data_IF_856861714592
#
_entry.id   IF_856861714592
#
_cell.length_a   1.000
_cell.length_b   1.000
_cell.length_c   1.000
_cell.angle_alpha   90.00
_cell.angle_beta   90.00
_cell.angle_gamma   90.00
#
_symmetry.space_group_name_H-M   'P 1'
#
loop_
_entity.id
_entity.type
_entity.pdbx_description
1 polymer ?
#
# COMPACT_ATOMS: atom_id res chain seq x y z
N UNK A 1 -30.52 14.00 -21.57
CA UNK A 1 -29.51 14.17 -20.66
C UNK A 1 -28.98 15.51 -20.33
N UNK A 2 -29.44 15.71 -18.51
CA UNK A 2 -29.53 16.87 -18.15
C UNK A 2 -27.89 17.86 -17.59
N UNK A 3 -27.32 17.90 -18.71
CA UNK A 3 -25.74 18.41 -18.05
C UNK A 3 -25.41 19.76 -17.49
N UNK A 4 -26.97 20.32 -16.85
CA UNK A 4 -26.64 21.67 -15.35
C UNK A 4 -26.10 20.99 -14.50
N UNK A 5 -26.05 19.60 -13.99
CA UNK A 5 -25.21 19.19 -12.44
C UNK A 5 -23.88 18.90 -12.69
N UNK A 6 -23.44 18.70 -13.72
CA UNK A 6 -21.85 18.41 -13.24
C UNK A 6 -21.12 19.29 -12.28
N UNK A 7 -21.16 18.96 -11.02
CA UNK A 7 -20.11 19.46 -10.07
C UNK A 7 -19.03 19.13 -10.60
N UNK A 8 -18.14 20.36 -11.09
CA UNK A 8 -16.55 19.72 -11.03
C UNK A 8 -15.84 19.90 -9.62
N UNK A 9 -15.10 19.32 -9.52
CA UNK A 9 -14.06 18.87 -8.31
C UNK A 9 -13.31 20.35 -8.16
N UNK A 10 -13.14 21.08 -7.63
CA UNK A 10 -12.35 22.46 -7.20
C UNK A 10 -10.49 21.60 -7.83
N UNK A 11 -9.94 22.55 -8.84
CA UNK A 11 -8.60 22.14 -9.18
C UNK A 11 -7.99 21.46 -8.35
N UNK A 12 -7.49 22.45 -7.00
CA UNK A 12 -6.33 22.32 -6.05
C UNK A 12 -6.95 20.77 -5.19
N UNK A 13 -8.01 20.89 -4.95
CA UNK A 13 -8.62 19.08 -4.64
C UNK A 13 -8.36 17.85 -5.52
N UNK A 14 -8.08 18.03 -6.77
CA UNK A 14 -8.20 17.10 -8.06
C UNK A 14 -7.04 16.74 -7.54
N UNK A 15 -6.04 17.95 -7.85
CA UNK A 15 -4.58 17.72 -7.68
C UNK A 15 -4.06 16.54 -6.65
N UNK A 16 -4.59 17.48 -5.55
CA UNK A 16 -3.60 16.82 -4.33
C UNK A 16 -4.21 15.30 -4.11
N UNK A 17 -5.47 15.04 -4.97
CA UNK A 17 -6.03 13.63 -5.28
C UNK A 17 -5.21 12.71 -5.78
N UNK A 18 -5.23 12.85 -7.01
CA UNK A 18 -4.29 12.66 -7.79
C UNK A 18 -2.77 12.40 -7.41
N UNK A 19 -2.03 13.40 -6.89
CA UNK A 19 -1.05 13.06 -6.34
C UNK A 19 -1.11 12.01 -5.18
N UNK A 20 -1.80 11.86 -4.31
CA UNK A 20 -1.28 10.91 -2.99
C UNK A 20 -1.85 9.71 -3.70
N UNK A 21 -2.82 9.67 -4.66
CA UNK A 21 -3.54 8.33 -5.10
C UNK A 21 -2.15 8.17 -6.21
N UNK A 22 -0.98 8.45 -6.95
CA UNK A 22 -0.49 8.29 -7.97
C UNK A 22 1.28 7.92 -6.89
N UNK A 23 1.40 8.31 -5.67
CA UNK A 23 2.39 8.22 -4.15
C UNK A 23 1.64 6.62 -3.95
N UNK A 24 0.43 6.54 -3.67
CA UNK A 24 0.44 4.98 -3.12
C UNK A 24 0.45 3.88 -3.95
N UNK A 25 0.20 4.55 -5.35
CA UNK A 25 0.44 3.29 -6.06
C UNK A 25 2.13 2.99 -6.74
N UNK A 26 3.00 4.13 -6.81
CA UNK A 26 4.14 3.90 -6.75
C UNK A 26 4.63 3.05 -5.62
N UNK A 27 3.77 3.01 -4.33
CA UNK A 27 4.36 2.62 -3.35
C UNK A 27 3.69 0.85 -2.90
N UNK A 28 2.70 1.09 -4.12
CA UNK A 28 2.48 -0.49 -4.25
C UNK A 28 3.71 -1.39 -5.23
N UNK A 29 3.73 -0.73 -6.26
CA UNK A 29 4.77 -0.88 -7.34
C UNK A 29 5.95 -1.47 -6.35
N UNK A 30 6.68 -0.27 -5.58
CA UNK A 30 7.74 -0.50 -4.34
C UNK A 30 7.63 -1.88 -3.79
N UNK A 31 6.25 -1.87 -3.33
CA UNK A 31 6.17 -3.10 -2.42
C UNK A 31 6.03 -4.59 -3.06
N UNK A 32 5.29 -4.53 -3.93
CA UNK A 32 5.28 -6.11 -4.56
C UNK A 32 6.90 -6.61 -5.34
N UNK A 33 7.70 -5.33 -5.77
CA UNK A 33 9.10 -5.49 -6.50
C UNK A 33 9.82 -6.12 -5.04
N UNK A 34 9.79 -5.56 -3.85
CA UNK A 34 10.28 -5.53 -2.77
C UNK A 34 10.13 -7.39 -2.44
N UNK A 35 8.59 -7.46 -2.37
CA UNK A 35 7.69 -8.68 -1.37
C UNK A 35 8.80 -10.07 -2.76
N UNK A 36 8.87 -9.73 -3.86
CA UNK A 36 9.14 -10.54 -5.10
C UNK A 36 11.03 -10.65 -5.11
N UNK A 37 11.33 -9.71 -4.66
CA UNK A 37 12.70 -9.85 -4.56
C UNK A 37 13.16 -10.94 -3.37
N UNK A 38 12.33 -10.44 -1.74
CA UNK A 38 12.27 -11.09 -0.57
C UNK A 38 11.76 -12.96 -0.89
N UNK A 39 10.72 -13.23 -1.81
CA UNK A 39 10.78 -14.24 -1.76
C UNK A 39 11.72 -14.78 -2.77
N UNK A 40 12.71 -14.45 -3.72
CA UNK A 40 13.97 -14.66 -4.43
C UNK A 40 14.79 -15.17 -3.76
N UNK A 41 15.46 -14.71 -2.72
CA UNK A 41 16.48 -14.38 -1.87
C UNK A 41 16.37 -15.66 -1.08
N UNK A 42 14.85 -15.72 -0.22
CA UNK A 42 14.42 -17.09 0.95
C UNK A 42 14.75 -18.40 -0.24
N UNK A 43 14.30 -18.54 -1.38
CA UNK A 43 14.52 -19.71 -2.29
C UNK A 43 15.39 -19.98 -2.39
N UNK A 44 16.87 -18.75 -2.59
CA UNK A 44 17.92 -18.69 -2.67
C UNK A 44 18.77 -19.20 -1.50
N UNK A 45 18.05 -19.35 -0.60
CA UNK A 45 18.83 -19.73 0.44
C UNK A 45 19.85 -18.22 0.87
N UNK A 46 20.10 -16.91 0.56
CA UNK A 46 20.73 -16.03 0.81
C UNK A 46 20.33 -15.72 2.17
N UNK A 47 21.47 -15.30 3.11
CA UNK A 47 21.53 -14.62 4.34
C UNK A 47 20.63 -13.42 4.62
N UNK A 48 19.65 -13.09 5.21
CA UNK A 48 18.60 -12.73 5.98
C UNK A 48 19.05 -11.86 6.63
N UNK A 49 18.97 -10.35 6.86
CA UNK A 49 18.46 -9.76 7.74
C UNK A 49 17.37 -8.71 7.92
N UNK A 50 16.40 -8.39 9.04
CA UNK A 50 15.79 -7.22 9.07
C UNK A 50 16.18 -5.78 7.65
N UNK A 51 17.67 -5.56 7.39
CA UNK A 51 17.59 -4.33 6.77
C UNK A 51 18.49 -4.95 5.56
N UNK A 52 17.68 -6.28 4.98
CA UNK A 52 18.26 -6.81 3.62
C UNK A 52 17.73 -5.41 2.86
N UNK A 53 18.57 -5.24 1.63
CA UNK A 53 17.66 -4.24 0.53
C UNK A 53 16.21 -4.76 -0.09
N UNK A 54 15.63 -6.33 -0.45
CA UNK A 54 14.79 -6.51 0.01
C UNK A 54 13.43 -5.87 0.91
N UNK A 55 13.76 -6.90 2.15
CA UNK A 55 13.05 -5.92 3.21
C UNK A 55 13.36 -4.58 3.36
N UNK A 56 14.21 -3.68 3.14
CA UNK A 56 14.12 -2.04 3.02
C UNK A 56 13.03 -1.64 1.43
N UNK A 57 13.49 -2.20 0.55
CA UNK A 57 12.50 -1.93 -0.54
C UNK A 57 10.22 -2.42 -0.15
N UNK A 58 10.65 -3.32 0.27
CA UNK A 58 9.20 -3.70 0.82
C UNK A 58 8.67 -2.48 1.69
N UNK A 59 9.21 -2.36 2.73
CA UNK A 59 8.53 -1.35 4.18
C UNK A 59 8.62 -0.10 3.68
N UNK A 60 9.73 0.43 2.72
CA UNK A 60 9.62 2.09 1.77
C UNK A 60 8.00 1.55 1.04
N UNK A 61 7.97 0.99 0.37
CA UNK A 61 6.52 0.61 -0.40
C UNK A 61 5.26 0.30 0.93
N UNK A 62 5.81 -0.10 1.77
CA UNK A 62 4.14 0.28 2.86
C UNK A 62 4.46 1.25 3.62
N UNK A 63 5.08 1.66 3.67
CA UNK A 63 5.15 3.13 4.68
C UNK A 63 4.41 4.57 3.79
N UNK A 64 4.77 3.79 2.12
CA UNK A 64 4.29 5.15 0.92
C UNK A 64 2.51 4.90 0.71
N UNK A 65 2.02 4.10 1.17
CA UNK A 65 0.67 3.24 1.10
C UNK A 65 0.31 3.33 1.98
N UNK A 66 0.47 3.74 3.34
CA UNK A 66 -0.05 3.66 5.12
C UNK A 66 0.20 5.38 4.73
N UNK A 67 1.35 6.34 4.27
CA UNK A 67 1.22 7.48 4.32
C UNK A 67 0.41 8.41 3.92
N UNK A 68 -0.06 7.66 2.77
CA UNK A 68 -1.11 8.23 1.38
C UNK A 68 -2.70 7.84 1.72
N UNK A 69 -2.77 6.79 2.62
CA UNK A 69 -3.97 6.11 3.27
C UNK A 69 -4.18 7.33 4.39
N UNK A 70 -3.21 7.46 5.18
CA UNK A 70 -3.69 8.45 6.45
C UNK A 70 -3.85 9.94 5.65
N UNK A 71 -3.48 10.42 4.51
CA UNK A 71 -4.30 12.06 4.09
C UNK A 71 -5.29 11.32 3.59
N UNK A 72 -5.72 10.49 2.41
CA UNK A 72 -6.87 10.14 1.93
C UNK A 72 -7.78 9.75 2.83
N UNK A 73 -7.40 9.28 4.20
CA UNK A 73 -8.65 9.46 5.23
C UNK A 73 -8.99 10.91 5.39
N UNK A 74 -8.28 11.80 5.40
CA UNK A 74 -8.64 12.81 6.24
C UNK A 74 -9.40 13.60 5.09
N UNK A 75 -9.06 14.22 3.80
CA UNK A 75 -9.45 13.67 2.32
C UNK A 75 -10.45 13.61 2.35
N UNK A 76 -11.48 12.34 2.63
CA UNK A 76 -12.03 11.79 2.93
C UNK A 76 -13.42 12.29 3.40
N UNK A 77 -12.62 13.27 4.69
CA UNK A 77 -13.74 13.74 5.27
C UNK A 77 -14.42 15.27 5.03
N UNK A 78 -13.76 15.94 3.57
CA UNK A 78 -14.42 16.94 3.00
C UNK A 78 -15.49 16.47 2.09
N UNK A 79 -16.12 17.43 2.33
CA UNK A 79 -17.62 17.16 1.85
C UNK A 79 -17.35 17.22 0.33
N UNK A 80 -16.62 18.02 -0.48
CA UNK A 80 -16.49 18.09 -1.80
C UNK A 80 -15.69 16.99 -2.73
N UNK A 81 -15.25 16.33 -1.72
CA UNK A 81 -14.48 15.10 -2.54
C UNK A 81 -15.21 13.65 -2.09
N UNK A 82 -15.98 13.85 -0.89
CA UNK A 82 -17.06 12.53 -0.77
C UNK A 82 -18.15 12.53 -1.86
N UNK A 83 -18.45 13.32 -2.60
CA UNK A 83 -19.63 13.78 -3.15
C UNK A 83 -19.12 13.00 -4.69
N UNK A 84 -17.51 13.02 -4.82
CA UNK A 84 -17.30 11.93 -6.07
C UNK A 84 -16.67 10.56 -6.17
N UNK A 85 -17.51 10.21 -6.04
CA UNK A 85 -18.06 8.87 -5.90
C UNK A 85 -16.50 7.81 -6.09
N UNK A 86 -15.89 8.24 -7.76
CA UNK A 86 -14.76 7.71 -7.77
C UNK A 86 -13.61 7.47 -6.87
N UNK A 87 -13.38 8.88 -6.56
CA UNK A 87 -12.39 9.70 -6.05
C UNK A 87 -12.50 8.67 -4.45
N UNK A 88 -13.50 9.01 -3.84
CA UNK A 88 -13.81 8.30 -2.44
C UNK A 88 -14.00 7.22 -2.38
N UNK A 89 -14.13 6.21 -3.56
CA UNK A 89 -13.49 4.54 -3.36
C UNK A 89 -12.51 4.61 -3.54
N UNK A 90 -11.78 5.33 -4.42
CA UNK A 90 -10.26 5.07 -4.45
C UNK A 90 -9.41 5.41 -3.12
N UNK A 91 -10.00 5.66 -2.18
CA UNK A 91 -9.67 6.61 -1.16
C UNK A 91 -10.17 5.21 -0.13
N UNK A 92 -10.99 4.94 0.14
CA UNK A 92 -11.40 3.38 0.76
C UNK A 92 -10.83 1.85 0.49
N UNK A 93 -10.43 1.68 -0.90
CA UNK A 93 -9.94 0.84 -1.28
C UNK A 93 -8.58 1.37 -1.14
N UNK A 94 -7.75 2.19 -0.79
CA UNK A 94 -6.32 2.30 -0.04
C UNK A 94 -6.43 1.99 0.91
N UNK A 95 -6.93 2.79 1.81
CA UNK A 95 -7.34 2.21 3.19
C UNK A 95 -7.49 1.20 3.39
N UNK A 96 -8.11 0.23 3.23
CA UNK A 96 -8.22 -1.46 2.93
C UNK A 96 -7.42 -2.16 2.86
N UNK A 97 -6.49 -1.74 1.93
CA UNK A 97 -5.29 -2.20 1.17
C UNK A 97 -3.88 -1.86 2.36
N UNK A 98 -4.17 -0.60 2.92
CA UNK A 98 -2.99 -0.62 3.72
C UNK A 98 -3.16 -1.13 5.16
N UNK A 99 -4.70 -1.63 5.10
CA UNK A 99 -4.61 -2.37 6.96
C UNK A 99 -4.42 -3.74 6.47
N UNK A 100 -4.41 -4.19 5.66
CA UNK A 100 -4.14 -5.56 4.95
C UNK A 100 -2.40 -5.55 4.78
N UNK A 101 -1.72 -4.44 4.54
CA UNK A 101 -0.47 -4.43 4.43
C UNK A 101 0.24 -4.43 5.65
N UNK A 102 -0.58 -3.77 6.46
CA UNK A 102 0.01 -3.69 8.16
C UNK A 102 -0.12 -4.99 8.79
N UNK A 103 -0.85 -5.70 8.42
CA UNK A 103 -1.33 -6.58 9.28
C UNK A 103 -0.74 -7.74 8.55
N UNK A 104 -0.04 -7.92 7.39
CA UNK A 104 0.62 -9.07 6.43
C UNK A 104 1.85 -8.93 7.29
N UNK A 105 2.79 -8.12 7.42
CA UNK A 105 3.79 -8.08 7.79
C UNK A 105 4.27 -8.88 9.18
N UNK A 106 3.21 -8.46 10.63
CA UNK A 106 3.31 -9.12 12.10
C UNK A 106 2.73 -11.12 11.37
N UNK A 107 1.76 -11.15 10.96
CA UNK A 107 1.54 -12.82 10.06
C UNK A 107 2.89 -13.26 9.60
N UNK A 108 3.46 -12.63 8.50
CA UNK A 108 4.66 -13.23 8.74
C UNK A 108 6.39 -13.92 9.67
N UNK A 109 5.85 -12.38 10.40
CA UNK A 109 6.93 -12.68 11.65
C UNK A 109 6.33 -13.99 12.43
N UNK A 110 5.12 -14.13 13.11
CA UNK A 110 4.46 -14.97 13.71
C UNK A 110 4.53 -16.09 12.96
N UNK A 111 4.17 -16.67 11.60
CA UNK A 111 4.83 -17.33 10.88
C UNK A 111 6.33 -17.97 11.05
N UNK A 112 7.07 -17.19 10.90
CA UNK A 112 8.46 -17.55 10.74
C UNK A 112 8.87 -18.32 12.30
N UNK A 113 8.38 -17.58 13.45
CA UNK A 113 8.36 -17.63 14.38
C UNK A 113 8.29 -18.97 15.04
N UNK A 114 6.56 -19.68 14.42
CA UNK A 114 5.79 -20.88 14.86
C UNK A 114 6.18 -22.13 13.86
N UNK A 115 6.39 -22.13 12.87
CA UNK A 115 6.58 -22.99 11.67
C UNK A 115 8.27 -22.95 11.04
N UNK A 116 9.13 -22.05 11.92
CA UNK A 116 10.71 -21.34 11.40
C UNK A 116 11.10 -21.43 9.76
N UNK A 117 12.23 -20.97 9.52
CA UNK A 117 12.59 -20.68 8.41
C UNK A 117 13.22 -22.06 7.66
N UNK A 118 12.72 -23.36 8.28
CA UNK A 118 13.73 -24.65 8.28
C UNK A 118 12.48 -25.46 7.25
N UNK A 119 11.17 -25.03 6.63
CA UNK A 119 10.60 -26.01 5.98
C UNK A 119 10.88 -26.40 4.62
N UNK A 120 12.12 -25.40 3.93
CA UNK A 120 12.51 -25.59 2.82
C UNK A 120 14.13 -26.30 3.21
N UNK A 121 14.30 -26.83 4.04
CA UNK A 121 15.65 -27.41 3.94
C UNK A 121 15.21 -28.67 3.94
N UNK A 122 14.12 -29.35 4.60
CA UNK A 122 13.37 -30.48 4.33
C UNK A 122 13.18 -31.86 2.95
N UNK A 123 13.35 -30.92 2.32
CA UNK A 123 13.52 -31.27 0.61
C UNK A 123 15.21 -31.45 -0.17
#
# INVERSE_FOLDING_TARGET
MNYKNIKILPYSNLEISLFILIVSVLGSFIQITGAAWDITSHLLNQPESFFTPSHTMLYTGIGLIVISSVIGSFLLRRKEIKQYAYISLSFKLLIIGSCLSLIAGPFDYLWHQIFGFKVFERV
#
